data_IF_311830094869
#
_entry.id   IF_311830094869
#
_cell.length_a   1.000
_cell.length_b   1.000
_cell.length_c   1.000
_cell.angle_alpha   90.00
_cell.angle_beta   90.00
_cell.angle_gamma   90.00
#
_symmetry.space_group_name_H-M   'P 1'
#
loop_
_entity.id
_entity.type
_entity.pdbx_description
1 polymer ?
#
# COMPACT_ATOMS: atom_id res chain seq x y z
N UNK A 1 -15.55 8.37 -39.15
CA UNK A 1 -16.30 8.21 -38.39
C UNK A 1 -16.99 6.58 -37.72
N UNK A 2 -17.04 5.77 -38.33
CA UNK A 2 -17.27 4.32 -38.43
C UNK A 2 -15.94 3.25 -37.96
N UNK A 3 -14.96 3.59 -38.27
CA UNK A 3 -13.74 3.08 -37.90
C UNK A 3 -13.28 3.47 -36.49
N UNK A 4 -13.41 4.59 -36.06
CA UNK A 4 -12.98 5.35 -35.06
C UNK A 4 -14.22 4.55 -33.55
N UNK A 5 -15.27 4.19 -34.38
CA UNK A 5 -15.93 3.51 -33.41
C UNK A 5 -15.57 2.04 -33.17
N UNK A 6 -15.41 1.55 -34.46
CA UNK A 6 -15.22 -0.17 -33.84
C UNK A 6 -14.27 0.01 -33.42
N UNK A 7 -12.90 0.85 -33.64
CA UNK A 7 -11.50 0.24 -33.00
C UNK A 7 -11.70 0.87 -31.29
N UNK A 8 -12.62 1.51 -30.96
CA UNK A 8 -12.86 1.82 -29.18
C UNK A 8 -13.46 0.86 -29.26
N UNK A 9 -14.31 0.24 -29.35
CA UNK A 9 -15.71 -1.09 -29.27
C UNK A 9 -14.12 -2.35 -28.62
N UNK A 10 -13.50 -2.50 -30.25
CA UNK A 10 -12.22 -4.03 -29.69
C UNK A 10 -11.43 -3.27 -28.93
N UNK A 11 -10.99 -2.43 -28.40
CA UNK A 11 -9.83 -1.62 -27.11
C UNK A 11 -10.57 -2.17 -25.75
N UNK A 12 -12.54 -1.50 -25.87
CA UNK A 12 -12.65 -1.73 -24.78
C UNK A 12 -13.19 -3.34 -24.56
N UNK A 13 -13.17 -3.95 -25.35
CA UNK A 13 -13.49 -5.53 -25.16
C UNK A 13 -12.50 -6.32 -24.76
N UNK A 14 -11.16 -5.77 -25.68
CA UNK A 14 -9.97 -6.57 -25.06
C UNK A 14 -9.50 -5.93 -23.63
N UNK A 15 -9.72 -4.29 -22.95
CA UNK A 15 -9.55 -3.91 -21.90
C UNK A 15 -10.49 -5.05 -20.78
N UNK A 16 -11.66 -5.03 -21.17
CA UNK A 16 -12.48 -5.88 -20.36
C UNK A 16 -12.58 -7.13 -20.30
N UNK A 17 -12.02 -7.63 -21.21
CA UNK A 17 -11.10 -9.15 -21.39
C UNK A 17 -10.02 -9.39 -20.55
N UNK A 18 -9.15 -8.37 -20.53
CA UNK A 18 -7.90 -8.58 -19.98
C UNK A 18 -7.96 -8.25 -18.25
N UNK A 19 -9.30 -7.68 -18.11
CA UNK A 19 -9.43 -7.00 -16.79
C UNK A 19 -10.16 -8.31 -15.96
N UNK A 20 -11.16 -9.07 -16.83
CA UNK A 20 -11.46 -10.01 -16.15
C UNK A 20 -10.85 -11.01 -15.80
N UNK A 21 -10.09 -11.43 -16.75
CA UNK A 21 -9.07 -12.65 -16.53
C UNK A 21 -7.81 -12.20 -15.37
N UNK A 22 -7.94 -11.02 -15.40
CA UNK A 22 -6.98 -10.80 -14.03
C UNK A 22 -7.33 -10.68 -12.77
N UNK A 23 -8.54 -10.81 -12.55
CA UNK A 23 -9.25 -10.83 -11.60
C UNK A 23 -10.28 -12.66 -11.30
N UNK A 24 -10.27 -13.15 -12.25
CA UNK A 24 -10.60 -14.59 -12.51
C UNK A 24 -9.61 -15.47 -12.10
N UNK A 25 -8.53 -15.20 -13.12
CA UNK A 25 -8.00 -16.23 -13.18
C UNK A 25 -6.88 -16.61 -11.96
N UNK A 26 -6.26 -17.79 -11.33
CA UNK A 26 -4.93 -17.52 -10.70
C UNK A 26 -3.99 -16.90 -11.15
N UNK A 27 -3.38 -17.05 -11.97
CA UNK A 27 -2.36 -16.14 -12.69
C UNK A 27 -2.16 -14.80 -12.93
N UNK A 28 -3.34 -14.45 -13.09
CA UNK A 28 -3.47 -12.69 -13.33
C UNK A 28 -3.56 -12.24 -11.75
N UNK A 29 -4.67 -13.21 -10.60
CA UNK A 29 -4.20 -12.75 -9.49
C UNK A 29 -2.63 -12.60 -8.87
N UNK A 30 -2.10 -13.55 -9.52
CA UNK A 30 -0.36 -13.62 -9.13
C UNK A 30 0.41 -12.28 -9.63
N UNK A 31 -0.24 -11.68 -10.94
CA UNK A 31 0.72 -10.57 -11.43
C UNK A 31 0.14 -9.85 -10.77
N UNK A 32 -1.22 -9.65 -10.18
CA UNK A 32 -1.63 -8.21 -9.47
C UNK A 32 -1.13 -7.88 -8.18
N UNK A 33 -0.99 -9.51 -7.45
CA UNK A 33 -0.22 -9.33 -6.37
C UNK A 33 1.33 -8.59 -6.03
N UNK A 34 2.32 -8.81 -7.61
CA UNK A 34 3.30 -8.93 -7.59
C UNK A 34 3.56 -7.43 -8.13
N UNK A 35 2.42 -6.99 -8.88
CA UNK A 35 3.03 -5.55 -8.95
C UNK A 35 2.34 -4.23 -8.12
N UNK A 36 1.36 -5.14 -7.43
CA UNK A 36 1.10 -4.26 -6.10
C UNK A 36 2.21 -3.53 -4.98
N UNK A 37 2.62 -5.28 -4.78
CA UNK A 37 3.96 -5.69 -3.92
C UNK A 37 4.96 -4.87 -4.50
N UNK A 38 5.50 -4.95 -5.57
CA UNK A 38 6.74 -3.74 -6.02
C UNK A 38 6.36 -2.25 -5.59
N UNK A 39 5.11 -1.96 -6.14
CA UNK A 39 4.63 -0.51 -5.47
C UNK A 39 4.94 -0.02 -3.98
N UNK A 40 4.15 -1.10 -2.99
CA UNK A 40 4.21 -1.33 -2.00
C UNK A 40 5.69 -1.22 -1.04
N UNK A 41 6.69 -2.21 -1.45
CA UNK A 41 7.55 -2.21 -1.51
C UNK A 41 8.51 -0.96 -1.71
N UNK A 42 8.51 -0.22 -2.78
CA UNK A 42 9.22 0.93 -3.43
C UNK A 42 8.53 2.21 -2.41
N UNK A 43 7.30 2.47 -1.84
CA UNK A 43 6.39 3.44 -1.23
C UNK A 43 7.32 3.14 0.41
N UNK A 44 7.51 2.12 0.75
CA UNK A 44 8.03 1.81 2.12
C UNK A 44 9.02 1.94 2.28
N UNK A 45 10.36 1.57 1.69
CA UNK A 45 11.47 1.98 1.05
C UNK A 45 11.72 3.70 1.21
N UNK A 46 10.81 4.62 0.40
CA UNK A 46 10.81 6.19 0.51
C UNK A 46 9.92 6.41 1.60
N UNK A 47 9.01 6.15 2.46
CA UNK A 47 8.66 6.37 3.75
C UNK A 47 9.41 6.23 4.90
N UNK A 48 10.25 4.93 5.04
CA UNK A 48 10.91 4.75 6.04
C UNK A 48 12.30 5.81 5.46
N UNK A 49 12.94 6.36 4.51
CA UNK A 49 14.42 6.87 4.32
C UNK A 49 13.59 8.58 5.02
N UNK A 50 12.24 8.81 4.66
CA UNK A 50 11.46 10.21 5.12
C UNK A 50 11.72 10.47 6.36
N UNK A 51 11.25 9.46 6.87
CA UNK A 51 10.92 8.64 8.60
C UNK A 51 12.46 9.14 9.40
N UNK A 52 13.66 8.32 8.68
CA UNK A 52 14.79 8.61 9.34
C UNK A 52 15.06 9.87 9.98
N UNK A 53 15.34 10.73 8.75
CA UNK A 53 14.76 12.99 9.48
C UNK A 53 14.46 12.56 11.17
N UNK A 54 13.94 12.25 11.78
CA UNK A 54 13.38 12.10 13.07
C UNK A 54 15.27 11.83 13.72
N UNK A 55 15.83 11.18 13.91
CA UNK A 55 17.20 10.57 13.94
C UNK A 55 18.20 12.29 13.83
N UNK A 56 17.90 12.94 13.02
CA UNK A 56 18.28 14.43 12.76
C UNK A 56 18.07 15.81 13.22
N UNK A 57 17.14 15.22 14.26
CA UNK A 57 15.92 16.35 14.92
C UNK A 57 15.01 16.48 14.67
N UNK A 58 13.74 17.19 15.39
CA UNK A 58 13.23 18.15 15.12
C UNK A 58 12.72 18.93 13.93
N UNK A 59 13.71 19.56 13.76
CA UNK A 59 13.62 20.64 12.87
C UNK A 59 13.35 19.78 11.14
N UNK A 60 14.81 19.10 11.36
CA UNK A 60 14.77 18.22 9.97
C UNK A 60 13.12 17.42 9.42
N UNK A 61 12.41 16.55 10.60
CA UNK A 61 11.30 15.93 10.18
C UNK A 61 10.49 16.55 10.69
N UNK A 62 10.30 17.89 10.47
CA UNK A 62 9.15 18.90 10.68
C UNK A 62 9.38 19.66 9.11
N UNK A 63 10.43 20.38 9.01
CA UNK A 63 10.38 20.13 7.84
C UNK A 63 10.31 19.70 6.80
N UNK A 64 10.34 18.46 6.73
CA UNK A 64 10.22 17.59 5.65
C UNK A 64 8.54 17.07 5.90
N UNK A 65 7.88 17.12 6.99
CA UNK A 65 6.21 16.73 7.00
C UNK A 65 6.07 17.97 6.46
N UNK A 66 6.19 19.39 6.18
CA UNK A 66 5.85 20.61 5.66
C UNK A 66 5.81 20.35 4.64
N UNK A 67 7.09 20.23 3.93
CA UNK A 67 6.77 19.93 2.80
C UNK A 67 6.26 18.82 1.72
N UNK A 68 5.57 17.96 2.34
CA UNK A 68 5.06 17.26 2.19
C UNK A 68 3.56 17.15 1.48
N UNK A 69 3.42 18.45 2.99
CA UNK A 69 1.89 18.58 3.03
C UNK A 69 1.75 19.99 2.42
N UNK A 70 2.57 20.10 2.03
CA UNK A 70 2.71 21.44 0.92
C UNK A 70 2.19 21.48 -0.42
N UNK A 71 2.16 19.68 -1.02
CA UNK A 71 2.05 19.26 -2.13
C UNK A 71 0.55 19.47 -2.86
N UNK A 72 0.99 20.08 -3.74
CA UNK A 72 -0.72 20.42 -4.34
C UNK A 72 -1.91 18.63 -4.11
N UNK A 73 -3.03 19.75 -3.66
CA UNK A 73 -4.00 18.64 -3.24
C UNK A 73 -4.32 17.26 -3.93
N UNK A 74 -4.64 17.39 -5.51
CA UNK A 74 -4.46 16.62 -6.10
C UNK A 74 -3.26 15.24 -6.01
N UNK A 75 -2.20 15.88 -6.00
CA UNK A 75 -0.97 14.53 -5.88
C UNK A 75 -1.04 13.87 -4.69
N UNK A 76 -1.02 14.67 -3.50
CA UNK A 76 -1.18 13.99 -1.91
C UNK A 76 -2.40 13.86 -2.02
N UNK A 77 -3.49 13.77 -2.26
CA UNK A 77 -4.87 12.71 -2.34
C UNK A 77 -4.63 11.41 -3.68
N UNK A 78 -4.26 12.05 -4.31
CA UNK A 78 -4.06 10.70 -5.55
C UNK A 78 -3.36 9.98 -5.23
N UNK A 79 -1.81 10.04 -4.42
CA UNK A 79 -1.02 8.96 -3.77
C UNK A 79 -1.45 8.50 -2.46
N UNK A 80 -2.10 9.43 -1.77
CA UNK A 80 -2.83 8.47 -1.01
C UNK A 80 -3.76 7.66 -1.08
N UNK A 81 -5.18 7.80 -1.89
CA UNK A 81 -6.03 6.44 -2.77
C UNK A 81 -5.27 5.52 -3.59
N UNK A 82 -4.25 6.26 -4.46
CA UNK A 82 -3.60 5.28 -5.42
C UNK A 82 -2.81 3.68 -4.52
N UNK A 83 -2.28 4.40 -3.26
CA UNK A 83 -1.53 2.94 -2.07
C UNK A 83 -2.35 2.66 -1.50
N UNK A 84 -3.93 3.36 -0.82
CA UNK A 84 -4.73 2.31 -0.40
C UNK A 84 -5.35 1.38 -1.21
N UNK A 85 -5.46 1.72 -2.62
CA UNK A 85 -6.37 0.74 -3.47
C UNK A 85 -4.78 -0.17 -3.99
N UNK A 86 -3.64 -0.21 -3.70
CA UNK A 86 -2.77 -1.09 -3.65
C UNK A 86 -2.47 -2.30 -2.29
N UNK A 87 -2.56 -1.27 -1.42
CA UNK A 87 -2.71 -2.28 -0.03
C UNK A 87 -4.35 -3.29 -0.14
N UNK A 88 -5.31 -2.77 -0.54
CA UNK A 88 -6.63 -3.41 -0.93
C UNK A 88 -6.52 -4.61 -1.84
N UNK A 89 -5.91 -4.38 -3.25
CA UNK A 89 -5.79 -5.29 -3.82
C UNK A 89 -5.01 -6.32 -3.86
N UNK A 90 -3.68 -6.19 -2.67
CA UNK A 90 -2.46 -6.39 -2.58
C UNK A 90 -3.34 -7.80 -1.36
N UNK A 91 -3.47 -7.34 -0.57
CA UNK A 91 -4.38 -8.11 0.98
C UNK A 91 -5.22 -9.12 0.04
N UNK A 92 -6.37 -8.53 -0.88
CA UNK A 92 -7.68 -9.42 -1.55
C UNK A 92 -7.19 -10.38 -2.21
N UNK A 93 -5.66 -10.54 -3.10
CA UNK A 93 -5.49 -10.83 -4.10
C UNK A 93 -4.89 -12.35 -3.32
N UNK A 94 -3.79 -11.77 -2.25
CA UNK A 94 -2.97 -12.88 -1.76
C UNK A 94 -4.04 -13.60 -0.47
N UNK A 95 -5.14 -13.01 0.04
CA UNK A 95 -5.92 -13.68 0.73
C UNK A 95 -7.05 -14.95 -0.65
N UNK A 96 -7.30 -14.10 -1.70
CA UNK A 96 -8.25 -15.61 -2.74
C UNK A 96 -6.98 -16.37 -2.86
N UNK A 97 -5.95 -16.06 -3.44
CA UNK A 97 -5.05 -17.27 -3.52
C UNK A 97 -4.58 -18.38 -2.23
N UNK A 98 -4.54 -17.72 -1.01
CA UNK A 98 -4.87 -18.97 0.19
C UNK A 98 -5.52 -19.63 0.07
N UNK A 99 -6.89 -19.31 -0.12
CA UNK A 99 -7.75 -20.31 -0.21
C UNK A 99 -8.60 -20.67 -1.21
N UNK A 100 -7.72 -20.13 -3.08
CA UNK A 100 -7.70 -21.39 -3.39
C UNK A 100 -6.85 -22.57 -3.43
N UNK A 101 -5.32 -22.09 -2.70
CA UNK A 101 -4.68 -22.81 -2.65
C UNK A 101 -5.29 -24.60 -1.43
N UNK A 102 -5.84 -23.88 -0.79
CA UNK A 102 -6.14 -24.68 -0.27
C UNK A 102 -7.42 -26.00 0.06
N UNK A 103 -8.45 -24.89 -1.13
CA UNK A 103 -9.08 -25.56 -1.80
C UNK A 103 -8.52 -26.58 -2.90
N UNK A 104 -7.56 -26.59 -3.57
CA UNK A 104 -7.01 -27.31 -4.50
C UNK A 104 -6.38 -28.46 -4.02
N UNK A 105 -6.12 -28.33 -2.64
CA UNK A 105 -5.47 -29.61 -1.66
C UNK A 105 -6.08 -30.06 -0.45
N UNK A 106 -7.61 -30.90 -0.96
CA UNK A 106 -8.34 -31.33 0.18
C UNK A 106 -7.26 -32.14 1.72
N UNK A 107 -6.47 -32.98 1.06
CA UNK A 107 -5.56 -33.55 2.03
C UNK A 107 -4.06 -32.85 2.22
N UNK A 108 -3.86 -33.41 3.43
CA UNK A 108 -2.66 -33.01 3.74
C UNK A 108 -1.48 -34.27 2.98
N UNK A 109 -0.29 -33.74 2.67
CA UNK A 109 0.62 -34.60 2.11
C UNK A 109 1.24 -35.86 3.26
N UNK A 110 0.75 -37.02 2.91
CA UNK A 110 1.48 -38.17 3.44
C UNK A 110 2.85 -38.10 3.98
N UNK A 111 3.79 -37.32 2.80
CA UNK A 111 5.04 -36.85 3.49
C UNK A 111 5.42 -35.51 2.95
N UNK A 112 5.58 -34.79 4.22
CA UNK A 112 6.00 -33.64 4.51
C UNK A 112 7.89 -33.28 3.37
N UNK A 113 7.58 -33.21 2.01
CA UNK A 113 8.73 -32.80 1.33
C UNK A 113 8.33 -31.26 1.40
N UNK A 114 9.04 -30.83 2.33
CA UNK A 114 9.32 -29.41 2.45
C UNK A 114 10.34 -28.68 1.79
N UNK A 115 11.32 -29.67 0.77
CA UNK A 115 12.47 -29.48 0.18
C UNK A 115 12.62 -28.21 -0.30
N UNK A 116 11.62 -27.40 -0.91
CA UNK A 116 11.56 -25.98 -1.85
C UNK A 116 10.95 -24.44 -1.01
N UNK A 117 10.32 -24.76 0.10
CA UNK A 117 9.49 -23.66 0.83
C UNK A 117 10.14 -23.38 1.96
N UNK A 118 10.86 -22.45 2.11
CA UNK A 118 11.55 -22.08 3.35
C UNK A 118 10.29 -21.89 4.45
N UNK A 119 10.33 -22.03 5.89
CA UNK A 119 9.09 -21.54 6.63
C UNK A 119 8.85 -20.25 6.76
N UNK A 120 9.35 -18.93 6.05
CA UNK A 120 9.03 -17.82 5.96
C UNK A 120 7.52 -18.08 4.79
N UNK A 121 8.23 -18.60 3.54
CA UNK A 121 6.90 -18.83 2.99
C UNK A 121 5.56 -19.83 3.29
N UNK A 122 5.94 -20.52 4.37
CA UNK A 122 4.85 -21.37 4.88
C UNK A 122 3.70 -20.30 5.96
N UNK A 123 4.58 -18.87 6.44
CA UNK A 123 4.23 -18.54 7.33
C UNK A 123 3.67 -17.35 6.72
N UNK A 124 3.77 -16.41 5.47
CA UNK A 124 3.79 -15.87 4.90
C UNK A 124 2.10 -14.67 5.42
N UNK A 125 1.19 -15.62 4.99
CA UNK A 125 -0.19 -15.26 5.31
C UNK A 125 -0.06 -14.77 6.81
N UNK A 126 0.56 -15.27 7.90
CA UNK A 126 0.34 -14.89 9.62
C UNK A 126 1.29 -13.36 9.35
N UNK A 127 2.68 -13.53 8.72
CA UNK A 127 3.40 -12.18 9.00
C UNK A 127 2.43 -10.89 8.01
N UNK A 128 2.23 -11.51 7.06
CA UNK A 128 0.71 -10.04 6.26
C UNK A 128 -0.21 -10.22 7.02
N UNK A 129 -1.01 -10.69 7.69
CA UNK A 129 -1.79 -10.12 8.69
C UNK A 129 -1.33 -9.23 9.59
N UNK A 130 -0.44 -9.63 10.40
CA UNK A 130 -0.12 -8.82 11.62
C UNK A 130 0.41 -7.25 10.75
N UNK A 131 1.20 -7.64 9.21
CA UNK A 131 1.36 -6.39 8.97
C UNK A 131 0.16 -5.73 8.19
N UNK A 132 -0.90 -6.07 8.14
CA UNK A 132 -2.40 -5.32 7.35
C UNK A 132 -2.65 -5.22 8.73
N UNK A 133 -2.92 -5.35 10.23
CA UNK A 133 -3.22 -4.83 11.55
C UNK A 133 -2.19 -3.75 11.90
N UNK A 134 -1.05 -3.83 11.43
CA UNK A 134 -0.18 -2.53 11.54
C UNK A 134 -0.47 -1.26 10.75
N UNK A 135 -0.95 -1.72 9.72
CA UNK A 135 -0.89 -0.95 8.67
C UNK A 135 -2.20 -0.01 9.04
N UNK A 136 -3.19 -0.59 9.35
CA UNK A 136 -4.78 0.07 9.72
C UNK A 136 -4.77 0.90 10.81
N UNK A 137 -3.39 0.56 11.85
CA UNK A 137 -3.49 0.87 12.91
C UNK A 137 -2.82 2.31 12.78
N UNK A 138 -1.65 2.26 11.80
CA UNK A 138 -1.22 3.07 11.64
C UNK A 138 -1.87 4.32 10.91
N UNK A 139 -2.36 4.24 10.29
CA UNK A 139 -3.89 5.16 9.40
C UNK A 139 -4.29 5.42 10.09
N UNK A 140 -5.12 5.02 11.41
CA UNK A 140 -6.11 5.43 11.90
C UNK A 140 -5.55 6.52 12.80
N UNK A 141 -3.93 6.31 13.56
CA UNK A 141 -3.24 7.05 14.11
C UNK A 141 -2.78 8.41 13.22
N UNK A 142 -1.83 8.36 12.07
CA UNK A 142 -1.11 9.40 11.92
C UNK A 142 -1.93 10.07 10.41
N UNK A 143 -2.83 8.81 9.54
CA UNK A 143 -3.35 9.59 8.82
C UNK A 143 -5.07 10.08 8.84
N UNK A 144 -5.64 9.51 9.88
CA UNK A 144 -7.05 10.22 10.26
C UNK A 144 -6.87 10.84 11.50
N UNK A 145 -5.85 10.38 12.50
CA UNK A 145 -5.63 11.06 14.01
C UNK A 145 -6.74 10.84 14.59
N UNK A 146 -8.01 9.63 14.70
CA UNK A 146 -8.48 9.06 15.98
C UNK A 146 -8.11 8.80 17.24
N UNK A 147 -7.56 8.25 17.25
CA UNK A 147 -6.57 7.38 18.44
C UNK A 147 -6.11 8.87 19.51
N UNK A 148 -5.56 9.40 18.22
CA UNK A 148 -4.89 10.52 19.74
C UNK A 148 -5.07 11.74 18.88
N UNK A 149 -6.24 12.55 18.88
CA UNK A 149 -6.72 14.03 18.29
C UNK A 149 -5.60 15.13 18.48
N UNK A 150 -5.35 14.85 19.90
CA UNK A 150 -4.83 16.38 20.81
C UNK A 150 -3.46 16.40 19.99
N UNK A 151 -2.55 15.29 19.30
CA UNK A 151 -1.24 15.55 18.47
C UNK A 151 -1.78 16.11 17.41
N UNK A 152 -2.90 15.94 16.92
CA UNK A 152 -3.56 16.80 15.50
C UNK A 152 -3.29 18.36 15.89
N UNK A 153 -3.49 18.84 16.80
CA UNK A 153 -3.04 20.21 17.47
C UNK A 153 -1.65 20.95 17.75
N UNK A 154 -0.69 19.43 17.77
CA UNK A 154 0.27 20.05 18.27
C UNK A 154 1.00 21.23 17.04
N UNK A 155 1.72 22.34 17.54
CA UNK A 155 1.79 23.04 16.45
C UNK A 155 3.75 23.53 16.74
N UNK A 156 4.59 23.40 15.73
CA UNK A 156 5.82 24.18 16.18
C UNK A 156 6.08 25.06 15.06
N UNK A 157 7.06 26.30 15.30
CA UNK A 157 7.63 27.31 14.80
C UNK A 157 9.03 26.71 13.81
N UNK A 158 9.00 26.88 12.73
CA UNK A 158 9.92 26.44 11.66
C UNK A 158 10.40 27.34 11.55
N UNK A 159 11.78 27.35 11.87
CA UNK A 159 12.63 28.92 11.27
C UNK A 159 12.16 30.34 12.01
N UNK A 160 13.61 30.66 12.68
CA UNK A 160 13.05 32.03 13.78
C UNK A 160 13.10 33.08 12.58
N UNK A 161 12.18 33.35 11.64
CA UNK A 161 12.15 34.62 10.56
C UNK A 161 11.08 34.84 10.38
N UNK A 162 10.18 33.93 9.98
CA UNK A 162 8.66 34.01 9.04
C UNK A 162 7.78 32.71 9.76
N UNK A 163 7.24 32.80 10.28
CA UNK A 163 6.43 32.46 11.34
C UNK A 163 5.08 32.01 10.77
N UNK A 164 4.62 30.83 10.01
CA UNK A 164 3.60 29.98 9.96
C UNK A 164 4.06 28.85 11.23
N UNK A 165 2.87 28.60 11.95
CA UNK A 165 3.15 27.42 12.69
C UNK A 165 3.03 26.26 11.69
N UNK A 166 3.45 25.51 11.95
CA UNK A 166 3.61 23.96 11.13
C UNK A 166 3.56 23.32 12.12
N UNK A 167 2.71 22.20 11.87
CA UNK A 167 2.32 20.92 12.87
C UNK A 167 3.53 20.17 13.54
N UNK A 168 3.74 20.14 14.34
CA UNK A 168 4.64 19.38 15.01
C UNK A 168 4.49 17.70 14.42
N UNK A 169 5.55 16.98 14.19
CA UNK A 169 5.58 15.84 13.84
C UNK A 169 6.51 14.55 15.04
N UNK A 170 7.38 15.13 15.64
CA UNK A 170 8.41 14.98 16.41
C UNK A 170 8.25 14.23 17.47
#
# INVERSE_FOLDING_TARGET
>A
LFFTRHLFTLVKDLITCVLVDMFSSSLGKKYLMALTGIVLIGFVFVHMAGNLQILLGQESINAYAHALQSLPLPILWGSRVFLLICVVLHAWTAYALILENRRARPHSNEVEVTKRAGLSSLRMGISGSILLSFIVFHLLHFTIRTIYPEYGELMTLVGSSDESPVHDVY
#
